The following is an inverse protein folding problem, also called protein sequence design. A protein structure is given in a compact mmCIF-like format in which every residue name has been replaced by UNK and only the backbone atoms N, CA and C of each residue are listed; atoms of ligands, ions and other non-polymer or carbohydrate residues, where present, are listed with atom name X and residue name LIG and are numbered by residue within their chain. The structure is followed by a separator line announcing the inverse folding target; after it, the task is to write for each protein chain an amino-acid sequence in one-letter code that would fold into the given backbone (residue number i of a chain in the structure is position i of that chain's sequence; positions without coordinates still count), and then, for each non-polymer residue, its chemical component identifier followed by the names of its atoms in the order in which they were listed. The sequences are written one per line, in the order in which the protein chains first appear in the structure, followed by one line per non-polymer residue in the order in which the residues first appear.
data_IF_460324532307
#
_entry.id   IF_460324532307
#
_cell.length_a   1.000
_cell.length_b   1.000
_cell.length_c   1.000
_cell.angle_alpha   90.00
_cell.angle_beta   90.00
_cell.angle_gamma   90.00
#
_symmetry.space_group_name_H-M   'P 1'
#
loop_
_entity.id
_entity.type
_entity.pdbx_description
1 polymer ?
#
# COMPACT_ATOMS: atom_id res chain seq x y z
N UNK A 1 8.98 14.53 15.21
CA UNK A 1 8.99 13.07 14.76
C UNK A 1 7.83 12.59 13.77
N UNK A 2 8.23 12.66 12.56
CA UNK A 2 6.86 11.86 11.44
C UNK A 2 6.72 10.79 11.72
N UNK A 3 4.82 11.36 11.49
CA UNK A 3 3.75 10.29 11.47
C UNK A 3 3.63 8.80 10.54
N UNK A 4 3.70 8.19 11.62
CA UNK A 4 3.61 6.55 11.00
C UNK A 4 2.53 6.25 10.38
N UNK A 5 2.80 5.52 8.70
CA UNK A 5 1.47 5.44 8.02
C UNK A 5 1.59 4.03 7.76
N UNK A 6 0.65 3.17 7.81
CA UNK A 6 0.50 1.71 7.08
C UNK A 6 -0.22 1.78 5.60
N UNK A 7 0.53 1.68 4.65
CA UNK A 7 -0.58 1.47 3.37
C UNK A 7 -0.70 0.06 3.08
N UNK A 8 -2.10 0.44 2.84
CA UNK A 8 -2.77 -1.20 2.73
C UNK A 8 -3.35 -1.19 1.22
N UNK A 9 -3.59 -2.62 1.03
CA UNK A 9 -3.75 -2.65 -0.91
C UNK A 9 -4.63 -1.68 -1.56
N UNK A 10 -5.33 -1.21 -1.04
CA UNK A 10 -6.57 -0.32 -1.46
C UNK A 10 -6.37 0.69 -1.62
N UNK A 11 -5.01 1.72 -0.98
CA UNK A 11 -4.32 2.89 -0.95
C UNK A 11 -3.63 2.97 -2.09
N UNK A 12 -2.91 1.74 -2.41
CA UNK A 12 -1.81 1.49 -3.54
C UNK A 12 -2.33 1.84 -4.86
N UNK A 13 -3.92 0.82 -5.04
CA UNK A 13 -4.40 0.43 -6.10
C UNK A 13 -5.36 1.89 -6.56
N UNK A 14 -5.50 2.74 -5.60
CA UNK A 14 -5.77 3.64 -6.12
C UNK A 14 -5.17 4.82 -6.88
N UNK A 15 -4.30 4.63 -6.77
CA UNK A 15 -2.82 5.29 -7.58
C UNK A 15 -2.86 4.95 -9.12
N UNK A 16 -3.26 4.05 -9.34
CA UNK A 16 -3.66 3.71 -11.11
C UNK A 16 -4.80 3.74 -11.61
N UNK A 17 -5.60 3.87 -10.89
CA UNK A 17 -7.36 3.12 -10.72
C UNK A 17 -7.99 3.98 -11.87
N UNK A 18 -8.11 4.31 -13.13
CA UNK A 18 -8.54 4.59 -13.83
C UNK A 18 -10.01 4.55 -14.13
N UNK A 19 -10.96 3.57 -12.98
CA UNK A 19 -12.11 3.46 -13.32
C UNK A 19 -12.82 4.25 -11.94
N UNK A 20 -11.74 5.14 -11.28
CA UNK A 20 -12.06 6.45 -10.56
C UNK A 20 -12.01 7.31 -10.33
N UNK A 21 -11.32 8.15 -11.56
CA UNK A 21 -10.40 9.08 -11.48
C UNK A 21 -10.26 10.35 -10.43
N UNK A 22 -11.56 10.80 -9.47
CA UNK A 22 -11.47 11.75 -9.06
C UNK A 22 -10.31 10.85 -7.71
N UNK A 23 -10.70 9.61 -6.99
CA UNK A 23 -9.94 9.44 -6.11
C UNK A 23 -8.25 8.56 -6.39
N UNK A 24 -7.69 8.58 -7.84
CA UNK A 24 -6.38 8.75 -8.68
C UNK A 24 -6.20 9.66 -8.44
N UNK A 25 -6.71 10.79 -8.61
CA UNK A 25 -5.92 12.06 -8.68
C UNK A 25 -5.45 12.64 -7.65
N UNK A 26 -6.41 11.80 -6.90
CA UNK A 26 -6.29 12.55 -5.24
C UNK A 26 -4.91 11.88 -4.35
N UNK A 27 -5.50 10.37 -5.13
CA UNK A 27 -4.21 9.42 -4.40
C UNK A 27 -2.52 9.83 -4.54
N UNK A 28 -2.63 10.13 -6.39
CA UNK A 28 -1.09 10.62 -6.87
C UNK A 28 -0.83 12.04 -6.67
N UNK A 29 -1.75 13.45 -6.46
CA UNK A 29 -1.37 13.67 -5.27
C UNK A 29 -0.63 14.57 -4.04
N UNK A 30 -1.55 13.59 -3.23
CA UNK A 30 -1.21 13.06 -1.43
C UNK A 30 0.66 12.37 -2.04
N UNK A 31 0.18 11.18 -2.84
CA UNK A 31 1.63 10.19 -2.54
C UNK A 31 2.81 11.34 -3.38
N UNK A 32 2.63 11.91 -4.01
CA UNK A 32 3.63 13.01 -5.24
C UNK A 32 4.20 14.12 -4.24
N UNK A 33 3.47 14.21 -3.42
CA UNK A 33 3.25 15.80 -2.51
C UNK A 33 3.42 15.57 -1.10
N UNK A 34 2.81 14.52 -0.29
CA UNK A 34 2.59 14.85 1.21
C UNK A 34 3.24 13.43 1.61
N UNK A 35 3.27 12.30 0.54
CA UNK A 35 3.72 10.93 1.38
C UNK A 35 5.34 11.05 2.19
N UNK A 36 6.41 12.34 1.56
CA UNK A 36 7.24 12.32 2.45
C UNK A 36 7.46 13.34 3.50
N UNK A 37 6.45 13.33 4.16
CA UNK A 37 5.45 14.08 5.72
C UNK A 37 5.51 13.02 6.72
N UNK A 38 5.68 11.77 5.92
CA UNK A 38 5.23 10.74 6.85
C UNK A 38 6.46 9.81 6.70
N UNK A 39 6.38 8.64 7.96
CA UNK A 39 7.08 7.54 7.72
C UNK A 39 6.23 6.24 7.07
N UNK A 40 6.35 6.16 5.96
CA UNK A 40 5.45 4.88 5.18
C UNK A 40 5.70 3.43 4.75
N UNK A 41 4.66 2.37 5.41
CA UNK A 41 4.95 1.20 6.04
C UNK A 41 4.13 0.31 4.75
N UNK A 42 4.39 -0.53 4.45
CA UNK A 42 3.86 -1.64 3.49
C UNK A 42 4.17 -2.93 4.33
N UNK A 43 2.95 -3.98 4.19
CA UNK A 43 3.82 -5.01 4.53
C UNK A 43 3.97 -6.02 2.99
N UNK A 44 4.77 -7.69 3.67
CA UNK A 44 4.03 -8.84 2.79
C UNK A 44 3.14 -9.20 2.06
N UNK A 45 1.97 -9.13 2.94
CA UNK A 45 0.92 -9.45 2.61
C UNK A 45 0.48 -8.06 1.21
N UNK A 46 0.32 -6.94 1.76
CA UNK A 46 -0.17 -6.01 0.59
C UNK A 46 0.65 -6.09 -0.72
N UNK A 47 2.22 -6.51 -0.74
CA UNK A 47 2.81 -7.56 -1.90
C UNK A 47 2.40 -8.43 -2.84
N UNK A 48 1.89 -9.37 -1.85
CA UNK A 48 1.14 -10.58 -2.48
C UNK A 48 -0.34 -10.57 -2.63
N UNK A 49 -0.94 -9.17 -2.24
CA UNK A 49 -1.89 -9.28 -3.20
C UNK A 49 -1.85 -8.22 -4.48
N UNK A 50 -0.94 -7.22 -4.20
CA UNK A 50 -0.88 -6.45 -5.85
C UNK A 50 -0.04 -7.62 -6.36
N UNK A 51 0.77 -9.10 -6.45
CA UNK A 51 1.31 -9.60 -7.36
C UNK A 51 -0.08 -10.72 -8.12
N UNK A 52 -1.05 -10.65 -7.20
CA UNK A 52 -2.02 -11.28 -7.84
C UNK A 52 -3.23 -10.05 -8.75
N UNK A 53 -2.74 -8.93 -8.92
CA UNK A 53 -3.18 -8.20 -9.69
C UNK A 53 -2.65 -8.36 -11.28
N UNK A 54 -3.93 -8.01 -12.02
CA UNK A 54 -3.63 -8.20 -13.47
C UNK A 54 -2.41 -7.25 -14.51
N UNK A 55 -1.93 -7.47 -15.15
CA UNK A 55 -0.89 -6.29 -15.86
C UNK A 55 -2.57 -5.57 -16.64
N UNK A 56 -1.88 -4.22 -16.94
CA UNK A 56 -0.84 -3.80 -16.80
C UNK A 56 -0.59 -2.92 -15.32
N UNK A 57 -1.48 -3.14 -14.23
CA UNK A 57 -1.60 -2.58 -13.44
C UNK A 57 -0.55 -3.17 -12.10
N UNK A 58 0.12 -4.63 -11.83
CA UNK A 58 0.52 -4.90 -10.81
C UNK A 58 2.31 -4.57 -11.38
N UNK A 59 2.81 -4.40 -12.47
CA UNK A 59 4.00 -3.82 -12.49
C UNK A 59 4.16 -2.48 -12.30
N UNK A 60 3.25 -1.69 -12.42
CA UNK A 60 3.00 -0.50 -11.37
C UNK A 60 3.04 -0.19 -9.86
N UNK A 61 2.38 -0.99 -9.46
CA UNK A 61 1.82 -1.13 -7.60
C UNK A 61 3.02 -1.50 -6.96
N UNK A 62 3.83 -2.76 -7.72
CA UNK A 62 4.98 -2.90 -6.80
C UNK A 62 6.03 -2.10 -7.26
N UNK A 63 5.95 -1.32 -7.83
CA UNK A 63 7.16 -0.79 -7.91
C UNK A 63 6.73 0.86 -7.00
N UNK A 64 5.68 0.96 -7.08
CA UNK A 64 5.60 2.57 -5.55
C UNK A 64 5.19 1.98 -4.37
N UNK A 65 5.04 0.65 -3.74
CA UNK A 65 5.92 0.25 -2.62
C UNK A 65 6.80 -0.18 -2.86
N UNK A 66 7.68 -0.49 -3.74
CA UNK A 66 9.39 -1.05 -3.31
C UNK A 66 10.01 -0.06 -2.42
N UNK A 67 10.21 1.35 -2.84
CA UNK A 67 10.91 2.33 -1.81
C UNK A 67 10.30 1.81 -0.27
N UNK A 68 9.17 1.99 -0.03
CA UNK A 68 8.22 1.65 1.30
C UNK A 68 8.75 0.98 2.28
N UNK A 69 9.59 1.49 3.37
CA UNK A 69 9.22 0.55 4.85
C UNK A 69 8.62 -0.64 5.03
N UNK A 70 9.73 -2.10 5.00
CA UNK A 70 8.79 -3.10 5.39
C UNK A 70 8.57 -2.90 6.63
N UNK A 71 7.25 -3.49 6.89
CA UNK A 71 6.51 -3.97 8.10
C UNK A 71 6.70 -5.14 8.38
N UNK A 72 7.24 -6.05 9.45
CA UNK A 72 7.74 -7.28 9.65
C UNK A 72 5.82 -7.96 10.18
N UNK A 73 5.56 -9.20 9.87
CA UNK A 73 4.65 -10.06 10.11
C UNK A 73 5.21 -10.49 11.16
N UNK A 74 4.88 -10.26 12.67
CA UNK A 74 5.65 -10.84 13.62
C UNK A 74 4.26 -11.73 13.80
N UNK A 75 4.10 -12.95 14.53
CA UNK A 75 3.75 -14.01 15.30
C UNK A 75 2.26 -13.84 16.16
N UNK A 76 2.71 -12.55 16.89
CA UNK A 76 1.37 -11.98 17.78
C UNK A 76 0.32 -11.38 16.84
N UNK A 77 1.01 -10.95 15.68
CA UNK A 77 0.06 -10.51 14.59
C UNK A 77 -0.61 -11.89 13.85
N UNK A 78 -0.34 -12.79 13.67
CA UNK A 78 -0.76 -14.07 12.94
C UNK A 78 -1.95 -14.61 14.11
N UNK A 79 -1.25 -14.86 14.97
CA UNK A 79 -2.62 -15.51 16.16
C UNK A 79 -3.43 -14.60 16.09
N UNK A 80 -3.42 -13.15 16.58
CA UNK A 80 -4.49 -12.19 16.24
C UNK A 80 -5.40 -12.76 15.44
N UNK A 81 -4.82 -12.54 13.97
CA UNK A 81 -5.62 -12.72 12.77
C UNK A 81 -6.85 -14.27 12.76
N UNK A 82 -6.06 -15.23 13.41
CA UNK A 82 -6.86 -16.58 13.58
C UNK A 82 -8.06 -16.44 14.08
N UNK A 83 -7.87 -15.53 15.11
CA UNK A 83 -9.31 -14.96 16.11
C UNK A 83 -10.45 -14.56 15.82
N UNK A 84 -10.13 -14.13 14.44
CA UNK A 84 -11.20 -12.87 13.60
C UNK A 84 -11.69 -14.16 12.77
N UNK A 85 -10.83 -15.16 12.24
CA UNK A 85 -11.16 -15.39 10.84
C UNK A 85 -12.00 -16.97 11.06
#
# INVERSE_FOLDING_TARGET
MKLSLYLETSVVGAYLDNGEPFRRDLTIRWWEHELFEYRAYSSILVERELERVAEPHRTGYLKLIKPLEQLELVEEAAILAEGYI
#
